data_IF_992806429228
#
_entry.id   IF_992806429228
#
_cell.length_a   1.000
_cell.length_b   1.000
_cell.length_c   1.000
_cell.angle_alpha   90.00
_cell.angle_beta   90.00
_cell.angle_gamma   90.00
#
_symmetry.space_group_name_H-M   'P 1'
#
loop_
_entity.id
_entity.type
_entity.pdbx_description
1 polymer ?
#
# COMPACT_ATOMS: atom_id res chain seq x y z
N UNK A 1 -8.15 9.14 2.97
CA UNK A 1 -7.11 8.69 3.24
C UNK A 1 -7.67 7.43 4.50
N UNK A 2 -7.12 6.09 4.81
CA UNK A 2 -7.83 5.06 5.12
C UNK A 2 -6.47 4.60 6.15
N UNK A 3 -6.58 3.70 7.47
CA UNK A 3 -5.68 3.64 7.96
C UNK A 3 -5.83 1.77 8.20
N UNK A 4 -5.16 1.20 7.75
CA UNK A 4 -3.43 1.59 6.84
C UNK A 4 -3.92 2.02 5.56
N UNK A 5 -2.66 3.21 5.16
CA UNK A 5 -2.86 3.28 3.89
C UNK A 5 -1.10 3.48 3.73
N UNK A 6 -0.53 3.08 2.80
CA UNK A 6 0.65 2.86 2.59
C UNK A 6 1.64 3.25 1.87
N UNK A 7 2.45 3.86 1.84
CA UNK A 7 3.72 4.85 1.03
C UNK A 7 5.11 3.82 1.02
N UNK A 8 5.20 3.47 -0.36
CA UNK A 8 6.78 3.41 -0.09
C UNK A 8 7.34 4.44 -0.92
N UNK A 9 8.79 4.96 -0.42
CA UNK A 9 9.46 5.57 -1.05
C UNK A 9 11.05 5.09 -1.41
N UNK A 10 11.65 5.55 -2.57
CA UNK A 10 12.92 4.88 -2.71
C UNK A 10 14.04 5.76 -1.86
N UNK A 11 15.20 5.37 -2.03
CA UNK A 11 16.53 6.14 -1.15
C UNK A 11 16.65 7.20 -2.41
N UNK A 12 16.12 7.99 -3.24
CA UNK A 12 16.01 8.98 -3.99
C UNK A 12 14.58 10.15 -3.80
N UNK A 13 13.76 9.56 -2.68
CA UNK A 13 13.13 10.17 -2.36
C UNK A 13 11.58 10.39 -3.19
N UNK A 14 11.60 9.24 -4.02
CA UNK A 14 10.62 9.09 -5.07
C UNK A 14 9.62 7.84 -4.67
N UNK A 15 8.38 8.79 -4.69
CA UNK A 15 6.89 7.57 -4.19
C UNK A 15 6.81 6.71 -5.70
N UNK A 16 7.26 5.38 -5.19
CA UNK A 16 7.13 3.55 -5.80
C UNK A 16 6.21 3.33 -5.53
N UNK A 17 5.33 2.78 -4.58
CA UNK A 17 3.82 2.42 -4.05
C UNK A 17 3.42 3.24 -2.95
N UNK A 18 1.85 3.21 -3.98
CA UNK A 18 1.08 3.31 -2.62
C UNK A 18 -0.68 2.99 -2.55
N UNK A 19 -0.90 2.68 -1.45
CA UNK A 19 -2.29 1.86 -1.10
C UNK A 19 -2.18 0.81 -0.21
N UNK A 20 -3.13 -0.52 -0.39
CA UNK A 20 -2.95 -1.48 0.44
C UNK A 20 -1.94 -1.82 1.01
N UNK A 21 -2.10 -2.48 1.72
CA UNK A 21 -0.58 -3.93 2.51
C UNK A 21 -0.84 -4.92 1.27
N UNK A 22 -2.40 -5.63 1.36
CA UNK A 22 -2.35 -6.92 0.35
C UNK A 22 -3.37 -7.11 -0.48
N UNK A 23 -4.20 -8.03 -1.12
CA UNK A 23 -5.64 -8.17 -2.18
C UNK A 23 -6.97 -8.23 -0.93
N UNK A 24 -6.55 -8.20 0.68
CA UNK A 24 -7.87 -8.59 1.02
C UNK A 24 -8.99 -7.92 0.65
N UNK A 25 -10.26 -8.38 0.36
CA UNK A 25 -11.55 -7.38 0.46
C UNK A 25 -12.91 -8.36 1.42
N UNK A 26 -13.77 -7.81 0.63
CA UNK A 26 -15.25 -8.23 1.53
C UNK A 26 -15.48 -10.06 0.98
N UNK A 27 -14.96 -10.13 -0.46
CA UNK A 27 -15.03 -11.38 -0.62
C UNK A 27 -13.90 -12.39 -0.13
N UNK A 28 -12.43 -11.68 -0.06
CA UNK A 28 -11.33 -12.71 0.31
C UNK A 28 -10.90 -12.26 1.42
N UNK A 29 -10.95 -13.00 2.64
CA UNK A 29 -10.30 -12.45 4.03
C UNK A 29 -9.19 -12.64 3.90
N UNK A 30 -8.40 -13.88 3.50
CA UNK A 30 -7.21 -14.56 3.05
C UNK A 30 -6.28 -13.54 2.18
N UNK A 31 -5.02 -13.10 2.62
CA UNK A 31 -4.49 -12.17 1.29
C UNK A 31 -3.74 -13.59 0.07
N UNK A 32 -4.04 -13.27 -0.58
CA UNK A 32 -2.70 -14.22 -2.08
C UNK A 32 -2.09 -13.40 -2.59
N UNK A 33 -2.13 -11.77 -2.32
CA UNK A 33 -0.72 -10.95 -2.84
C UNK A 33 -0.19 -9.78 -1.78
N UNK A 34 0.99 -9.95 -1.78
CA UNK A 34 1.24 -8.81 -1.07
C UNK A 34 1.72 -7.72 -1.84
N UNK A 35 1.13 -6.97 -1.98
CA UNK A 35 1.71 -5.48 -2.90
C UNK A 35 2.60 -4.73 -1.75
N UNK A 36 3.16 -4.72 -0.55
CA UNK A 36 4.11 -3.77 -0.45
C UNK A 36 5.70 -4.70 -0.82
N UNK A 37 5.22 -6.40 -0.33
CA UNK A 37 6.83 -7.12 -0.56
C UNK A 37 6.94 -6.86 -1.75
N UNK A 38 5.97 -7.28 -3.06
CA UNK A 38 6.18 -7.59 -4.04
C UNK A 38 6.89 -5.71 -4.74
N UNK A 39 6.50 -5.05 -4.27
CA UNK A 39 7.03 -3.43 -4.39
C UNK A 39 8.31 -3.51 -4.05
N UNK A 40 9.20 -3.92 -2.76
CA UNK A 40 9.99 -3.78 -2.44
C UNK A 40 11.07 -4.17 -3.13
N UNK A 41 10.52 -5.89 -3.26
CA UNK A 41 11.70 -6.84 -4.07
C UNK A 41 11.77 -6.61 -5.30
N UNK A 42 10.97 -5.78 -5.99
CA UNK A 42 11.27 -5.40 -7.35
C UNK A 42 12.07 -3.93 -7.48
N UNK A 43 12.35 -3.08 -6.19
CA UNK A 43 13.05 -2.54 -6.25
C UNK A 43 14.63 -3.04 -5.61
N UNK A 44 14.48 -3.41 -4.58
CA UNK A 44 16.13 -4.29 -4.36
C UNK A 44 16.70 -5.23 -5.56
N UNK A 45 15.90 -5.75 -6.45
CA UNK A 45 16.19 -6.36 -7.44
C UNK A 45 16.72 -5.45 -8.71
N UNK A 46 16.45 -4.26 -8.73
CA UNK A 46 16.27 -2.82 -9.78
C UNK A 46 15.31 -3.35 -11.07
N UNK A 47 14.27 -3.86 -10.55
CA UNK A 47 13.57 -4.30 -11.47
C UNK A 47 12.36 -2.64 -11.56
N UNK A 48 11.56 -3.41 -12.46
CA UNK A 48 10.25 -2.29 -12.45
C UNK A 48 9.06 -3.03 -11.61
N UNK A 49 8.62 -2.27 -10.83
CA UNK A 49 7.34 -2.41 -10.03
C UNK A 49 6.13 -2.34 -11.25
N UNK A 50 5.11 -3.33 -10.99
CA UNK A 50 4.50 -3.43 -11.87
C UNK A 50 2.79 -3.06 -11.57
N UNK A 51 2.80 -2.98 -10.16
CA UNK A 51 1.60 -2.01 -9.45
C UNK A 51 1.78 -1.48 -8.58
N UNK A 52 1.83 -0.03 -8.52
CA UNK A 52 2.68 1.18 -8.38
C UNK A 52 1.36 1.67 -7.22
N UNK A 53 0.09 1.61 -7.68
CA UNK A 53 -1.20 2.26 -6.49
C UNK A 53 -1.95 0.47 -6.65
N UNK A 54 -2.60 0.54 -5.41
CA UNK A 54 -4.51 0.39 -5.43
C UNK A 54 -4.91 0.72 -4.06
N UNK A 55 -6.23 0.34 -4.52
CA UNK A 55 -7.42 1.43 -3.40
C UNK A 55 -6.90 0.94 -1.64
N UNK A 56 -6.38 1.53 -0.64
CA UNK A 56 -6.40 1.64 0.82
C UNK A 56 -7.38 0.99 0.93
N UNK A 57 -7.74 0.13 1.81
CA UNK A 57 -8.64 0.38 2.60
C UNK A 57 -8.31 -0.28 4.33
N UNK A 58 -9.81 0.39 5.74
CA UNK A 58 -9.34 0.37 6.82
C UNK A 58 -10.31 1.30 7.28
N UNK A 59 -10.48 2.15 8.46
CA UNK A 59 -10.78 2.95 9.52
C UNK A 59 -10.49 4.50 8.53
N UNK A 60 -11.39 5.10 7.92
CA UNK A 60 -11.12 6.86 7.80
C UNK A 60 -10.35 7.42 9.05
N UNK A 61 -9.23 8.19 8.93
CA UNK A 61 -8.43 8.88 9.76
C UNK A 61 -9.14 9.70 10.62
N UNK A 62 -9.23 9.97 11.61
CA UNK A 62 -10.23 10.87 12.44
C UNK A 62 -9.30 12.05 12.71
N UNK A 63 -9.29 13.46 12.00
CA UNK A 63 -8.56 14.13 11.81
C UNK A 63 -8.72 15.74 12.82
N UNK A 64 -10.14 16.00 13.07
CA UNK A 64 -10.77 16.77 14.31
C UNK A 64 -12.02 15.50 15.29
N UNK A 65 -12.11 16.14 16.06
CA UNK A 65 -12.72 15.66 16.75
C UNK A 65 -13.62 16.66 17.05
N UNK A 66 -14.90 17.52 16.54
CA UNK A 66 -15.59 18.47 17.62
C UNK A 66 -16.77 17.55 18.19
N UNK A 67 -15.94 18.42 19.51
CA UNK A 67 -17.31 18.47 20.43
C UNK A 67 -17.95 19.44 20.59
#
# INVERSE_FOLDING_TARGET
MTTPHLFLVDGSGILRYQGAFDDVNFRQREPTRNYVEEAVQSLLKGEKILVTETAAYGCAIVREVIN
#
